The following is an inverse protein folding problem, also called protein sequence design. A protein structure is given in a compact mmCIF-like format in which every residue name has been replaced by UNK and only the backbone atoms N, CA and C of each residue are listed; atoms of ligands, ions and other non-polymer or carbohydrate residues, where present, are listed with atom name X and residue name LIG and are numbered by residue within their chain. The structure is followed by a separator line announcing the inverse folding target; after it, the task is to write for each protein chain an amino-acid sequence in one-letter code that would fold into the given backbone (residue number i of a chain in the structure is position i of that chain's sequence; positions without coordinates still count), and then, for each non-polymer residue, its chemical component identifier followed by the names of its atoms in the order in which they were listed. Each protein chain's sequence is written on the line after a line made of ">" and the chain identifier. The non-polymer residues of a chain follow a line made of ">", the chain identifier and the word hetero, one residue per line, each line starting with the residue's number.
data_IF_935019538913
#
_entry.id   IF_935019538913
#
_cell.length_a   1.000
_cell.length_b   1.000
_cell.length_c   1.000
_cell.angle_alpha   90.00
_cell.angle_beta   90.00
_cell.angle_gamma   90.00
#
_symmetry.space_group_name_H-M   'P 1'
#
loop_
_entity.id
_entity.type
_entity.pdbx_description
1 polymer ?
#
# COMPACT_ATOMS: atom_id res chain seq x y z
N UNK A 1 -18.60 -32.93 -33.16
CA UNK A 1 -17.97 -32.19 -32.44
C UNK A 1 -17.87 -30.92 -33.43
N UNK A 2 -16.97 -29.60 -32.87
CA UNK A 2 -16.62 -29.61 -31.42
C UNK A 2 -16.96 -28.40 -30.76
N UNK A 3 -16.66 -28.56 -29.40
CA UNK A 3 -16.53 -27.22 -28.35
C UNK A 3 -16.03 -27.92 -26.76
N UNK A 4 -15.39 -28.68 -27.35
CA UNK A 4 -14.37 -29.13 -25.80
C UNK A 4 -13.15 -28.76 -25.81
N UNK A 5 -12.47 -28.20 -26.71
CA UNK A 5 -10.86 -27.96 -26.87
C UNK A 5 -10.41 -26.62 -25.65
N UNK A 6 -11.63 -25.45 -25.73
CA UNK A 6 -11.32 -23.99 -25.23
C UNK A 6 -11.10 -23.78 -23.84
N UNK A 7 -11.95 -24.78 -22.99
CA UNK A 7 -12.37 -24.86 -21.59
C UNK A 7 -11.07 -25.02 -21.01
N UNK A 8 -10.02 -26.03 -21.61
CA UNK A 8 -9.16 -26.78 -20.55
C UNK A 8 -7.76 -25.63 -20.55
N UNK A 9 -7.89 -25.09 -21.66
CA UNK A 9 -6.69 -24.19 -21.59
C UNK A 9 -6.93 -22.89 -20.80
N UNK A 10 -7.80 -22.42 -20.79
CA UNK A 10 -8.22 -21.31 -19.90
C UNK A 10 -8.11 -21.59 -18.37
N UNK A 11 -8.78 -22.65 -18.33
CA UNK A 11 -8.58 -23.12 -16.72
C UNK A 11 -7.37 -23.40 -16.00
N UNK A 12 -6.36 -24.04 -16.77
CA UNK A 12 -4.62 -24.18 -16.62
C UNK A 12 -4.19 -22.93 -16.05
N UNK A 13 -3.97 -22.14 -17.28
CA UNK A 13 -3.56 -20.80 -17.09
C UNK A 13 -3.85 -19.87 -15.63
N UNK A 14 -5.19 -19.83 -15.93
CA UNK A 14 -5.74 -19.32 -14.01
C UNK A 14 -4.99 -19.70 -12.93
N UNK A 15 -4.97 -21.05 -13.45
CA UNK A 15 -4.65 -21.69 -12.15
C UNK A 15 -2.93 -21.73 -11.58
N UNK A 16 -2.54 -21.61 -12.87
CA UNK A 16 -0.87 -21.29 -12.93
C UNK A 16 -0.62 -19.93 -11.94
N UNK A 17 -1.14 -18.88 -12.79
CA UNK A 17 -1.58 -17.76 -12.33
C UNK A 17 -1.81 -17.24 -11.06
N UNK A 18 -2.87 -18.06 -10.23
CA UNK A 18 -3.16 -17.67 -8.71
C UNK A 18 -2.18 -18.83 -7.54
N UNK A 19 -1.61 -19.63 -8.35
CA UNK A 19 -0.18 -20.20 -7.81
C UNK A 19 1.11 -19.54 -8.02
N UNK A 20 1.18 -18.53 -8.64
CA UNK A 20 2.33 -17.85 -9.11
C UNK A 20 1.86 -16.80 -7.90
N UNK A 21 0.98 -16.12 -7.78
CA UNK A 21 0.39 -15.02 -7.03
C UNK A 21 0.54 -15.18 -5.26
N UNK A 22 0.14 -16.24 -5.11
CA UNK A 22 -0.05 -17.48 -4.04
C UNK A 22 2.08 -17.11 -3.27
N UNK A 23 2.87 -17.11 -4.35
CA UNK A 23 4.37 -17.16 -4.27
C UNK A 23 4.20 -16.07 -3.74
N UNK A 24 3.97 -14.59 -4.01
CA UNK A 24 4.46 -13.36 -3.67
C UNK A 24 5.34 -13.02 -2.58
N UNK A 25 4.80 -13.94 -1.23
CA UNK A 25 6.09 -13.69 -0.31
C UNK A 25 7.54 -14.15 -0.67
N UNK A 26 7.62 -15.42 -1.11
CA UNK A 26 8.47 -15.98 -1.38
C UNK A 26 9.41 -15.02 -2.56
N UNK A 27 8.57 -14.35 -3.73
CA UNK A 27 9.04 -13.63 -4.63
C UNK A 27 9.78 -12.40 -4.25
N UNK A 28 8.74 -11.73 -3.10
CA UNK A 28 9.71 -10.29 -2.03
C UNK A 28 10.58 -11.13 -1.76
N UNK A 29 10.80 -11.88 -0.60
CA UNK A 29 12.37 -11.98 -0.37
C UNK A 29 13.23 -12.38 -1.35
N UNK A 30 12.97 -13.34 -2.57
CA UNK A 30 14.51 -13.19 -3.25
C UNK A 30 14.79 -12.04 -3.96
N UNK A 31 13.84 -11.48 -4.35
CA UNK A 31 13.82 -10.12 -5.56
C UNK A 31 14.47 -9.07 -4.58
N UNK A 32 14.37 -9.44 -2.68
CA UNK A 32 14.66 -8.34 -1.64
C UNK A 32 16.28 -8.34 -2.01
N UNK A 33 16.50 -10.32 -1.83
CA UNK A 33 18.18 -10.29 -1.71
C UNK A 33 18.74 -9.89 -2.59
N UNK A 34 18.37 -10.40 -4.14
CA UNK A 34 19.09 -9.41 -5.38
C UNK A 34 19.29 -8.39 -5.28
N UNK A 35 18.11 -7.56 -5.00
CA UNK A 35 18.27 -6.22 -5.29
C UNK A 35 18.86 -5.38 -4.09
N UNK A 36 19.31 -6.26 -3.20
CA UNK A 36 20.74 -6.07 -2.14
C UNK A 36 22.02 -6.35 -2.56
N UNK A 37 22.24 -7.41 -3.17
CA UNK A 37 23.41 -7.74 -3.58
C UNK A 37 23.98 -7.61 -4.49
N UNK A 38 22.96 -7.58 -5.61
CA UNK A 38 23.48 -6.73 -7.16
C UNK A 38 22.81 -5.92 -7.65
N UNK A 39 22.66 -4.68 -7.17
CA UNK A 39 21.44 -3.67 -7.45
C UNK A 39 21.64 -3.16 -9.20
N UNK A 40 22.82 -3.33 -9.47
CA UNK A 40 22.95 -3.42 -11.21
C UNK A 40 21.63 -3.95 -11.69
N UNK A 41 21.04 -5.28 -10.96
CA UNK A 41 19.94 -5.94 -11.65
C UNK A 41 18.79 -5.38 -11.35
N UNK A 42 18.64 -4.03 -10.73
CA UNK A 42 17.32 -3.17 -11.13
C UNK A 42 17.10 -1.95 -11.74
N UNK A 43 18.99 -1.39 -12.23
CA UNK A 43 19.64 -0.32 -12.41
C UNK A 43 18.29 -0.19 -13.93
N UNK A 44 17.62 -0.58 -14.01
CA UNK A 44 17.07 -0.30 -15.66
C UNK A 44 15.46 0.49 -15.31
N UNK A 45 15.25 -0.01 -13.85
CA UNK A 45 14.19 0.43 -13.16
C UNK A 45 14.11 1.85 -12.95
N UNK A 46 13.36 2.36 -13.30
CA UNK A 46 13.09 4.05 -12.71
C UNK A 46 12.22 4.43 -12.30
N UNK A 47 11.44 5.67 -11.48
CA UNK A 47 10.51 6.45 -10.60
C UNK A 47 9.17 6.48 -11.59
N UNK A 48 9.84 7.12 -13.26
CA UNK A 48 8.73 6.79 -13.72
C UNK A 48 7.59 5.06 -13.96
N UNK A 49 8.56 4.38 -14.19
CA UNK A 49 8.25 2.44 -14.46
C UNK A 49 7.74 2.25 -13.24
N UNK A 50 7.69 2.93 -11.73
CA UNK A 50 7.36 2.59 -10.35
C UNK A 50 5.69 3.29 -10.42
N UNK A 51 5.75 5.01 -10.81
CA UNK A 51 4.19 5.06 -10.95
C UNK A 51 3.49 4.47 -12.21
N UNK A 52 4.24 4.28 -13.29
CA UNK A 52 3.13 3.32 -13.89
C UNK A 52 2.49 2.04 -13.84
N UNK A 53 3.75 1.19 -12.98
CA UNK A 53 3.62 0.12 -12.48
C UNK A 53 2.30 0.22 -11.74
N UNK A 54 2.36 0.87 -10.68
CA UNK A 54 1.35 1.52 -9.78
C UNK A 54 -0.42 1.79 -10.33
N UNK A 55 0.10 2.58 -11.46
CA UNK A 55 -1.14 3.07 -11.97
C UNK A 55 -2.16 1.78 -12.76
N UNK A 56 -1.01 0.71 -13.48
CA UNK A 56 -1.17 -0.35 -13.94
C UNK A 56 -2.29 -1.59 -13.40
N UNK A 57 -1.64 -1.42 -11.51
CA UNK A 57 -2.24 -2.19 -10.90
C UNK A 57 -3.56 -1.49 -10.44
N UNK A 58 -3.65 -0.39 -9.84
CA UNK A 58 -4.65 0.41 -9.41
C UNK A 58 -6.07 0.49 -11.01
N UNK A 59 -5.51 0.45 -12.28
CA UNK A 59 -6.37 0.52 -13.08
C UNK A 59 -7.36 -1.18 -13.16
N UNK A 60 -6.19 -2.16 -12.91
CA UNK A 60 -7.02 -3.62 -12.67
C UNK A 60 -7.42 -3.93 -11.80
N UNK A 61 -7.25 -3.34 -10.32
CA UNK A 61 -8.32 -3.34 -9.20
C UNK A 61 -9.38 -2.20 -9.63
N UNK A 62 -9.22 -1.42 -10.06
CA UNK A 62 -10.72 -0.47 -10.75
C UNK A 62 -11.79 -1.36 -11.33
N UNK A 63 -11.24 -2.30 -12.09
CA UNK A 63 -11.79 -3.20 -13.15
C UNK A 63 -12.68 -4.21 -12.31
N UNK A 64 -12.47 -4.59 -10.82
CA UNK A 64 -13.23 -5.39 -9.90
C UNK A 64 -14.21 -4.34 -9.06
N UNK A 65 -14.31 -3.51 -9.81
CA UNK A 65 -14.99 -2.33 -8.38
C UNK A 65 -16.26 -2.49 -9.28
N UNK A 66 -17.29 -1.61 -8.51
CA UNK A 66 -18.34 -1.09 -8.71
C UNK A 66 -18.66 0.21 -7.95
N UNK A 67 -19.39 1.47 -8.79
CA UNK A 67 -19.24 2.56 -8.31
C UNK A 67 -20.47 2.40 -6.94
N UNK A 68 -21.35 1.36 -6.69
CA UNK A 68 -21.82 1.13 -5.26
C UNK A 68 -21.19 0.98 -4.05
N UNK A 69 -19.93 0.37 -4.32
CA UNK A 69 -18.85 0.32 -3.48
C UNK A 69 -18.22 1.24 -2.75
N UNK A 70 -18.17 1.80 -3.98
CA UNK A 70 -17.69 3.59 -3.13
C UNK A 70 -19.06 4.10 -2.32
N UNK A 71 -20.27 4.03 -2.94
CA UNK A 71 -21.22 4.40 -2.39
C UNK A 71 -21.34 3.82 -0.51
N UNK A 72 -21.08 2.43 -0.63
CA UNK A 72 -21.16 1.91 0.60
C UNK A 72 -19.82 2.27 1.83
N UNK A 73 -18.68 3.10 1.21
CA UNK A 73 -17.90 3.59 2.49
C UNK A 73 -18.58 4.56 2.73
N UNK A 74 -19.68 5.45 2.07
CA UNK A 74 -19.93 6.74 2.67
C UNK A 74 -20.94 6.35 4.05
N UNK A 75 -21.92 5.14 3.53
CA UNK A 75 -22.91 4.70 4.84
C UNK A 75 -21.58 3.43 5.98
N UNK A 76 -20.62 3.42 6.11
CA UNK A 76 -19.70 2.89 6.78
C UNK A 76 -18.66 4.04 7.84
N UNK A 77 -19.36 5.23 8.22
CA UNK A 77 -18.55 6.28 8.19
C UNK A 77 -17.05 6.04 9.58
N UNK A 78 -17.83 5.32 10.40
CA UNK A 78 -17.05 4.59 11.58
C UNK A 78 -15.64 3.83 11.26
N UNK A 79 -15.72 3.20 10.09
CA UNK A 79 -15.00 2.00 9.18
C UNK A 79 -13.89 3.30 8.69
N UNK A 80 -14.60 4.61 7.93
CA UNK A 80 -13.63 5.34 7.12
C UNK A 80 -12.79 6.71 7.68
N UNK A 81 -13.44 6.94 9.05
CA UNK A 81 -12.74 8.26 10.31
C UNK A 81 -12.10 7.57 10.88
N UNK A 82 -12.98 6.52 11.49
CA UNK A 82 -12.20 5.61 12.63
C UNK A 82 -10.34 5.31 12.24
N UNK A 83 -10.60 4.51 10.88
CA UNK A 83 -9.48 4.40 10.16
C UNK A 83 -8.45 5.60 10.10
N UNK A 84 -8.93 6.39 9.79
CA UNK A 84 -8.03 7.82 9.40
C UNK A 84 -7.32 8.28 10.52
N UNK A 85 -8.02 8.28 11.39
CA UNK A 85 -8.19 9.01 12.51
C UNK A 85 -6.87 7.85 13.95
N UNK A 86 -7.36 6.31 13.49
CA UNK A 86 -6.20 5.52 14.10
C UNK A 86 -4.74 5.65 13.10
N UNK A 87 -4.91 5.82 11.94
CA UNK A 87 -3.88 6.18 11.34
C UNK A 87 -2.84 7.44 11.78
N UNK A 88 -3.42 8.72 11.95
CA UNK A 88 -3.01 9.83 12.88
C UNK A 88 -2.70 9.72 13.90
N UNK A 89 -2.78 8.55 15.18
CA UNK A 89 -2.65 8.44 16.46
C UNK A 89 -1.82 7.45 16.27
N UNK A 90 -2.19 6.25 15.91
CA UNK A 90 -0.99 4.81 16.17
C UNK A 90 0.28 4.83 15.92
N UNK A 91 0.10 5.68 14.68
CA UNK A 91 1.42 5.25 13.81
C UNK A 91 2.82 6.33 14.33
N UNK A 92 1.77 7.65 14.60
CA UNK A 92 3.13 8.71 15.22
C UNK A 92 3.51 8.51 16.72
N UNK A 93 2.53 7.95 17.36
CA UNK A 93 2.68 7.51 18.75
C UNK A 93 3.64 6.18 18.82
N UNK A 94 3.40 5.59 17.73
CA UNK A 94 4.21 4.63 17.79
C UNK A 94 5.95 4.71 17.20
N UNK A 95 6.10 5.59 16.39
CA UNK A 95 7.12 5.87 15.45
C UNK A 95 7.85 6.35 16.95
N UNK A 96 7.24 7.20 17.65
CA UNK A 96 7.71 8.71 18.75
C UNK A 96 7.94 7.03 19.86
N UNK A 97 7.29 6.37 20.37
CA UNK A 97 7.78 5.43 20.93
C UNK A 97 8.57 4.80 21.17
N UNK A 98 8.78 4.08 19.78
CA UNK A 98 10.00 3.38 19.49
C UNK A 98 11.03 4.23 19.23
N UNK A 99 10.94 5.09 19.02
CA UNK A 99 12.19 6.24 18.71
C UNK A 99 13.05 6.16 20.16
N UNK A 100 11.77 6.29 21.12
CA UNK A 100 12.21 6.47 22.57
C UNK A 100 12.95 5.16 23.49
N UNK A 101 12.61 3.56 23.14
CA UNK A 101 12.89 2.64 23.74
C UNK A 101 13.81 2.33 23.12
N UNK A 102 14.27 2.43 22.27
CA UNK A 102 15.58 1.70 21.63
C UNK A 102 16.58 2.75 21.40
N UNK A 103 16.53 4.09 22.17
CA UNK A 103 17.30 4.96 22.12
C UNK A 103 18.08 5.45 20.64
N UNK A 104 16.97 5.59 20.15
CA UNK A 104 17.68 5.58 18.52
C UNK A 104 18.54 7.06 18.20
N UNK A 105 19.49 7.27 17.77
CA UNK A 105 20.29 8.22 17.40
C UNK A 105 19.24 8.85 16.80
N UNK A 106 19.58 10.76 17.03
CA UNK A 106 18.64 11.56 16.65
C UNK A 106 17.94 11.23 14.94
N UNK A 107 19.02 10.98 14.45
CA UNK A 107 18.75 11.46 12.59
C UNK A 107 17.39 10.24 12.37
N UNK A 108 18.03 8.94 12.84
CA UNK A 108 16.89 7.66 12.84
C UNK A 108 15.52 7.84 13.26
N UNK A 109 15.52 8.52 14.73
CA UNK A 109 14.64 9.07 15.42
C UNK A 109 13.95 10.01 14.32
N UNK A 110 14.04 10.92 13.56
CA UNK A 110 13.31 11.85 13.22
C UNK A 110 12.79 11.24 11.70
N UNK A 111 13.34 10.10 11.37
CA UNK A 111 13.16 9.46 9.95
C UNK A 111 11.65 8.37 10.19
N UNK A 112 12.13 7.84 11.21
CA UNK A 112 11.01 7.03 11.77
C UNK A 112 9.58 7.74 12.37
N UNK A 113 9.92 8.64 13.24
CA UNK A 113 8.58 9.77 13.27
C UNK A 113 8.19 10.29 12.42
N UNK A 114 9.26 10.53 11.27
CA UNK A 114 8.51 11.48 9.64
C UNK A 114 7.50 10.18 9.19
N UNK A 115 8.22 9.24 9.17
CA UNK A 115 7.29 8.19 8.18
C UNK A 115 5.74 7.46 8.93
N UNK A 116 5.85 7.54 9.87
CA UNK A 116 5.14 7.56 10.82
C UNK A 116 4.18 8.18 10.93
N UNK A 117 4.25 9.59 11.11
CA UNK A 117 3.20 11.10 10.81
C UNK A 117 2.95 11.28 9.28
N UNK A 118 2.89 10.15 8.29
CA UNK A 118 2.71 10.46 6.89
C UNK A 118 1.22 9.58 6.51
N UNK A 119 0.43 9.86 5.38
CA UNK A 119 -0.55 9.41 5.21
C UNK A 119 -0.47 7.68 4.76
N UNK A 120 -1.70 7.03 4.82
CA UNK A 120 -1.74 5.92 4.40
C UNK A 120 -0.45 5.56 2.69
N UNK A 121 0.43 4.33 2.51
CA UNK A 121 0.94 4.69 1.58
C UNK A 121 -0.06 3.91 0.24
N UNK A 122 0.32 4.39 -0.83
CA UNK A 122 -0.49 3.66 -2.50
C UNK A 122 -0.21 2.17 -2.30
N UNK A 123 0.37 1.58 -1.42
CA UNK A 123 0.64 0.37 -1.83
C UNK A 123 0.18 -0.77 -0.89
N UNK A 124 -0.53 0.20 -0.17
CA UNK A 124 -1.92 -0.06 1.10
C UNK A 124 -3.08 -0.59 0.01
N UNK A 125 -3.35 -0.05 -0.81
CA UNK A 125 -4.71 -0.50 -1.55
C UNK A 125 -4.10 -2.09 -2.62
N UNK A 126 -3.05 -2.22 -3.05
CA UNK A 126 -2.32 -3.17 -4.15
C UNK A 126 -2.64 -4.75 -2.46
N UNK A 127 -2.04 -4.28 -1.50
CA UNK A 127 -1.97 -5.22 -0.37
C UNK A 127 -3.57 -5.16 0.12
N UNK A 128 -4.48 -4.68 0.04
CA UNK A 128 -5.41 -4.80 0.26
C UNK A 128 -6.52 -5.64 -0.81
N UNK A 129 -6.12 -5.06 -1.74
CA UNK A 129 -6.84 -6.04 -3.06
C UNK A 129 -6.25 -7.79 -2.70
N UNK A 130 -4.83 -7.74 -2.97
CA UNK A 130 -4.40 -9.60 -2.54
C UNK A 130 -4.92 -9.93 -1.44
N UNK A 131 -5.43 -8.73 -0.65
CA UNK A 131 -5.87 -9.72 0.81
C UNK A 131 -7.03 -9.54 0.72
N UNK A 132 -7.66 -9.47 -0.38
CA UNK A 132 -9.20 -9.48 -0.46
C UNK A 132 -9.89 -8.43 0.47
N UNK A 133 -9.41 -7.85 0.92
CA UNK A 133 -10.15 -6.86 1.91
C UNK A 133 -10.79 -5.57 1.11
N UNK A 134 -11.28 -4.71 1.62
CA UNK A 134 -12.54 -3.78 1.29
C UNK A 134 -11.56 -2.65 0.70
N UNK A 135 -11.30 -2.59 -0.52
CA UNK A 135 -10.41 -2.28 -1.38
C UNK A 135 -11.38 -0.66 -1.52
N UNK A 136 -12.58 -0.65 -1.54
CA UNK A 136 -13.03 1.14 -2.21
C UNK A 136 -12.54 1.64 -0.66
N UNK A 137 -12.72 0.78 0.99
CA UNK A 137 -12.62 1.97 1.91
C UNK A 137 -10.86 2.05 1.67
N UNK A 138 -10.09 1.34 1.48
CA UNK A 138 -8.51 1.46 1.47
C UNK A 138 -8.57 2.59 0.24
N UNK A 139 -8.81 2.64 -0.75
CA UNK A 139 -8.52 3.81 -1.89
C UNK A 139 -9.32 4.91 -1.04
N UNK A 140 -10.11 4.97 -0.56
CA UNK A 140 -10.97 5.93 -0.01
C UNK A 140 -10.52 6.74 1.38
N UNK A 141 -10.08 5.59 2.22
CA UNK A 141 -9.19 6.05 3.51
C UNK A 141 -7.85 6.94 3.18
N UNK A 142 -7.17 6.43 2.01
CA UNK A 142 -5.65 6.53 1.61
C UNK A 142 -6.20 8.22 0.82
N UNK A 143 -6.90 7.97 -0.15
CA UNK A 143 -7.25 9.71 -0.46
C UNK A 143 -8.04 10.43 0.72
N UNK A 144 -8.28 10.56 1.44
CA UNK A 144 -8.81 11.79 2.81
C UNK A 144 -8.17 11.72 3.80
N UNK A 145 -6.67 10.48 3.94
CA UNK A 145 -6.01 10.55 4.94
C UNK A 145 -4.21 11.62 4.30
N UNK A 146 -3.75 11.50 2.36
CA UNK A 146 -3.47 12.17 1.81
C UNK A 146 -3.63 13.45 1.84
N UNK A 147 -4.73 13.83 1.41
CA UNK A 147 -5.12 15.41 1.63
C UNK A 147 -5.44 15.84 2.98
N UNK A 148 -5.63 15.19 4.37
CA UNK A 148 -4.93 15.76 5.58
C UNK A 148 -3.64 15.95 5.49
N UNK A 149 -2.24 14.86 5.67
CA UNK A 149 -1.52 15.05 5.61
C UNK A 149 -0.44 15.90 5.40
N UNK A 150 -1.41 16.76 4.33
CA UNK A 150 -0.66 17.98 4.41
C UNK A 150 -0.65 19.37 5.20
N UNK A 151 -1.48 19.32 6.17
CA UNK A 151 -1.40 20.08 7.27
C UNK A 151 -1.02 18.63 8.40
N UNK A 152 -1.71 17.86 9.17
CA UNK A 152 -1.30 17.04 9.65
C UNK A 152 0.53 16.36 9.96
N UNK A 153 0.75 16.08 8.73
CA UNK A 153 2.13 15.74 8.73
C UNK A 153 3.10 16.49 9.69
N UNK A 154 2.90 17.65 8.71
CA UNK A 154 3.71 19.06 9.25
C UNK A 154 3.73 19.23 11.03
N UNK A 155 2.41 19.42 11.27
CA UNK A 155 2.12 19.45 13.07
C UNK A 155 2.47 17.90 13.58
N UNK A 156 2.43 16.84 13.08
CA UNK A 156 3.14 15.93 14.06
C UNK A 156 4.23 15.35 14.21
N UNK A 157 5.02 15.77 13.36
CA UNK A 157 6.33 16.27 13.22
C UNK A 157 6.65 17.08 14.31
N UNK A 158 6.10 18.50 14.14
CA UNK A 158 6.75 19.11 14.99
C UNK A 158 5.97 19.10 16.23
N UNK A 159 5.28 18.64 16.56
CA UNK A 159 4.90 17.46 18.07
C UNK A 159 5.41 17.13 18.53
N UNK A 160 5.93 15.53 17.65
CA UNK A 160 6.94 14.69 18.19
C UNK A 160 8.44 15.11 18.05
N UNK A 161 9.12 15.78 17.48
CA UNK A 161 10.32 16.06 17.10
C UNK A 161 10.95 17.46 17.25
N UNK A 162 9.66 18.70 17.72
CA UNK A 162 10.26 19.66 17.57
C UNK A 162 10.57 20.79 16.54
N UNK A 163 10.21 19.70 15.57
CA UNK A 163 10.71 20.48 13.87
C UNK A 163 9.92 20.39 13.20
N UNK A 164 9.49 21.31 11.90
CA UNK A 164 8.44 21.12 10.98
C UNK A 164 9.24 20.60 9.89
N UNK A 165 9.31 19.26 9.03
CA UNK A 165 9.38 18.64 8.28
C UNK A 165 8.61 19.18 7.11
N UNK A 166 9.17 19.46 5.59
CA UNK A 166 8.17 20.21 4.92
C UNK A 166 7.80 19.22 4.24
N UNK A 167 6.48 19.08 3.49
CA UNK A 167 5.60 18.09 2.94
C UNK A 167 5.53 18.82 1.29
N UNK A 168 5.93 18.03 0.81
CA UNK A 168 5.44 18.09 -0.93
C UNK A 168 4.13 17.87 -0.88
N UNK A 169 2.88 19.23 -0.82
CA UNK A 169 1.86 18.62 -0.49
C UNK A 169 1.74 18.22 -2.08
N UNK A 170 1.98 18.94 -2.99
CA UNK A 170 1.00 18.92 -4.37
C UNK A 170 1.85 17.71 -4.81
N UNK A 171 2.75 17.42 -5.48
CA UNK A 171 3.73 15.87 -4.97
C UNK A 171 2.88 14.72 -4.71
N UNK A 172 2.33 14.88 -3.92
CA UNK A 172 1.42 13.93 -3.08
C UNK A 172 -0.10 13.67 -3.49
N UNK A 173 -0.71 15.21 -3.41
CA UNK A 173 -1.78 15.29 -3.92
C UNK A 173 -2.10 14.96 -5.64
N UNK A 174 -1.08 15.31 -6.59
CA UNK A 174 -1.12 14.93 -7.86
C UNK A 174 -0.75 13.30 -7.61
N UNK A 175 -0.17 12.67 -6.71
CA UNK A 175 0.35 11.24 -6.93
C UNK A 175 -0.94 10.35 -6.77
N UNK A 176 -1.53 10.82 -5.61
CA UNK A 176 -3.07 10.39 -5.05
C UNK A 176 -4.31 10.20 -6.63
N UNK A 177 -4.30 11.35 -7.18
CA UNK A 177 -5.07 12.10 -7.73
C UNK A 177 -4.67 11.38 -9.21
N UNK A 178 -3.73 11.17 -10.18
CA UNK A 178 -3.08 10.55 -10.95
C UNK A 178 -2.52 9.11 -11.10
N UNK A 179 -2.05 8.78 -10.19
CA UNK A 179 -1.53 7.36 -10.06
C UNK A 179 -2.79 6.42 -9.26
N UNK A 180 -3.56 6.85 -8.57
CA UNK A 180 -4.85 6.03 -7.43
C UNK A 180 -5.56 6.19 -8.48
N UNK A 181 -6.53 7.55 -8.20
CA UNK A 181 -8.09 7.78 -8.27
C UNK A 181 -8.46 7.64 -9.50
N UNK A 182 -7.49 8.72 -10.51
CA UNK A 182 -7.34 8.45 -12.07
C UNK A 182 -7.56 6.95 -12.70
N UNK A 183 -6.72 5.91 -12.48
CA UNK A 183 -6.82 4.73 -12.93
C UNK A 183 -7.90 3.78 -12.38
N UNK A 184 -8.03 3.73 -10.71
CA UNK A 184 -9.13 3.01 -10.35
C UNK A 184 -10.58 3.23 -11.03
N UNK A 185 -10.98 5.11 -11.01
CA UNK A 185 -12.09 5.21 -11.38
C UNK A 185 -12.37 4.96 -13.24
N UNK A 186 -11.20 5.23 -13.85
CA UNK A 186 -11.25 4.65 -15.50
C UNK A 186 -11.87 2.81 -14.85
N UNK A 187 -10.73 2.33 -14.17
CA UNK A 187 -11.39 0.67 -14.17
C UNK A 187 -12.87 0.68 -14.16
N UNK A 188 -12.99 1.45 -12.45
CA UNK A 188 -14.49 1.66 -12.61
C UNK A 188 -15.44 1.46 -13.16
N UNK A 189 -15.43 2.64 -14.35
CA UNK A 189 -16.05 2.75 -15.01
C UNK A 189 -16.05 1.76 -16.69
N UNK A 190 -15.07 1.35 -16.90
CA UNK A 190 -14.86 0.12 -17.91
C UNK A 190 -15.37 -1.03 -17.56
N UNK A 191 -15.72 -1.66 -15.70
CA UNK A 191 -16.33 -2.46 -15.86
C UNK A 191 -17.80 -2.31 -15.45
N UNK A 192 -18.39 -0.97 -15.11
CA UNK A 192 -19.67 -0.56 -15.38
C UNK A 192 -20.49 -0.82 -16.66
N UNK A 193 -19.60 -0.19 -17.55
CA UNK A 193 -19.92 0.14 -19.54
C UNK A 193 -19.65 -1.33 -19.96
N UNK A 194 -18.54 -2.51 -19.67
CA UNK A 194 -18.37 -3.46 -20.55
C UNK A 194 -17.93 -4.50 -19.29
N UNK A 195 -19.00 -4.69 -18.44
CA UNK A 195 -18.86 -6.07 -17.18
C UNK A 195 -18.20 -7.51 -17.37
N UNK A 196 -18.56 -8.12 -18.88
CA UNK A 196 -18.18 -9.48 -19.35
C UNK A 196 -16.81 -9.32 -19.77
N UNK A 197 -16.52 -8.41 -20.38
CA UNK A 197 -14.87 -7.98 -21.05
C UNK A 197 -14.28 -7.65 -20.12
N UNK A 198 -14.54 -6.72 -19.24
CA UNK A 198 -13.48 -6.52 -17.97
C UNK A 198 -13.52 -7.09 -16.80
N UNK A 199 -14.21 -8.08 -16.43
CA UNK A 199 -14.22 -9.31 -15.70
C UNK A 199 -13.39 -10.03 -16.28
N UNK A 200 -12.95 -10.69 -17.83
CA UNK A 200 -12.34 -11.13 -18.11
C UNK A 200 -10.71 -11.00 -18.27
N UNK A 201 -10.28 -9.60 -18.23
CA UNK A 201 -8.89 -8.91 -18.20
C UNK A 201 -8.85 -8.73 -16.65
N UNK A 202 -9.95 -8.70 -15.69
CA UNK A 202 -9.34 -8.37 -14.00
C UNK A 202 -8.72 -9.86 -13.14
N UNK A 203 -9.22 -10.97 -14.38
CA UNK A 203 -8.81 -12.17 -13.92
C UNK A 203 -7.41 -12.19 -13.40
N UNK A 204 -6.54 -11.45 -14.61
CA UNK A 204 -5.42 -11.36 -14.58
C UNK A 204 -4.85 -10.22 -13.67
N UNK A 205 -5.40 -9.70 -13.13
CA UNK A 205 -4.82 -8.63 -12.15
C UNK A 205 -4.13 -8.45 -10.84
N UNK A 206 -4.52 -9.66 -10.23
CA UNK A 206 -3.43 -10.26 -9.25
C UNK A 206 -2.11 -10.71 -9.39
N UNK A 207 -2.12 -11.19 -10.74
CA UNK A 207 -0.71 -11.32 -10.98
C UNK A 207 0.10 -10.48 -11.43
N UNK A 208 -0.61 -9.98 -12.50
CA UNK A 208 -0.16 -8.50 -12.59
C UNK A 208 0.49 -7.32 -11.56
N UNK A 209 -0.31 -7.79 -10.48
CA UNK A 209 -0.16 -6.84 -9.51
C UNK A 209 1.39 -7.31 -8.40
N UNK A 210 1.46 -8.51 -8.59
CA UNK A 210 2.21 -9.03 -7.63
C UNK A 210 3.70 -8.85 -8.63
N UNK A 211 4.04 -9.06 -10.11
CA UNK A 211 4.53 -8.99 -10.84
C UNK A 211 4.93 -7.57 -10.56
N UNK A 212 4.28 -6.81 -10.97
CA UNK A 212 4.44 -4.82 -10.60
C UNK A 212 5.22 -4.70 -9.56
N UNK A 213 4.91 -5.57 -8.00
CA UNK A 213 4.80 -4.89 -6.70
C UNK A 213 6.41 -5.16 -6.61
N UNK A 214 6.96 -6.17 -6.85
CA UNK A 214 7.69 -7.17 -7.12
C UNK A 214 9.09 -6.40 -7.25
N UNK A 215 8.52 -5.63 -8.53
CA UNK A 215 9.69 -4.93 -9.57
C UNK A 215 10.03 -3.34 -8.81
N UNK A 216 9.13 -2.96 -8.11
CA UNK A 216 8.89 -1.73 -7.63
C UNK A 216 9.89 -1.99 -6.20
N UNK A 217 9.52 -3.26 -5.40
CA UNK A 217 10.29 -3.16 -3.93
C UNK A 217 11.86 -3.58 -4.30
N UNK A 218 12.16 -4.45 -5.82
CA UNK A 218 13.49 -4.54 -6.28
C UNK A 218 14.33 -3.30 -6.28
N UNK A 219 12.81 -2.46 -6.81
CA UNK A 219 13.86 -1.30 -7.50
C UNK A 219 14.35 -0.02 -6.28
N UNK A 220 13.52 -0.37 -5.52
CA UNK A 220 13.38 1.05 -3.74
C UNK A 220 14.82 0.16 -2.96
N UNK A 221 14.61 -1.10 -3.04
CA UNK A 221 15.95 -1.63 -2.52
C UNK A 221 17.09 -1.34 -3.15
N UNK A 222 17.11 -1.82 -4.11
CA UNK A 222 18.71 -1.48 -5.43
C UNK A 222 18.87 -0.16 -4.90
N UNK A 223 17.98 1.15 -5.39
CA UNK A 223 18.11 2.29 -4.98
C UNK A 223 18.86 2.64 -3.73
N UNK A 224 18.52 2.48 -2.40
CA UNK A 224 18.59 2.71 -1.20
C UNK A 224 19.44 1.65 -0.49
N UNK A 225 20.21 0.68 -1.50
CA UNK A 225 20.94 -0.03 -0.57
C UNK A 225 22.39 0.05 0.15
N UNK A 226 22.56 0.88 -0.16
CA UNK A 226 24.10 1.62 0.55
C UNK A 226 23.54 1.90 1.97
N UNK A 227 22.16 2.71 1.68
CA UNK A 227 21.52 3.64 3.52
C UNK A 227 21.33 2.30 4.27
N UNK A 228 20.92 1.36 3.38
CA UNK A 228 20.38 -0.36 3.83
C UNK A 228 21.34 -0.41 4.63
N UNK A 229 22.62 -0.88 4.30
CA UNK A 229 23.71 -1.87 4.50
C UNK A 229 24.23 -1.09 5.72
N UNK A 230 24.03 0.22 5.60
CA UNK A 230 25.14 0.74 6.99
C UNK A 230 24.45 0.94 8.37
N UNK A 231 22.91 0.79 7.86
CA UNK A 231 22.55 1.16 9.40
C UNK A 231 21.08 -0.39 9.68
N UNK A 232 21.24 -0.90 8.77
CA UNK A 232 20.72 -2.32 8.90
C UNK A 232 20.17 -2.59 10.30
N UNK A 233 21.11 -3.04 11.04
CA UNK A 233 20.26 -3.45 12.50
C UNK A 233 19.53 -3.28 13.27
N UNK A 234 19.89 -1.77 13.31
CA UNK A 234 19.24 -1.08 14.15
C UNK A 234 17.33 -0.18 13.53
N UNK A 235 17.80 -0.06 12.12
CA UNK A 235 16.81 -0.23 10.70
C UNK A 235 15.98 -0.93 11.22
N UNK A 236 15.82 -1.90 10.46
CA UNK A 236 15.29 -3.34 10.16
C UNK A 236 14.67 -3.75 11.74
N UNK A 237 15.35 -3.52 12.60
CA UNK A 237 14.03 -3.59 14.11
C UNK A 237 13.12 -2.52 14.06
N UNK A 238 13.78 -1.25 14.09
CA UNK A 238 12.80 -0.35 14.22
C UNK A 238 11.40 -0.34 13.37
N UNK A 239 12.01 -0.70 12.40
CA UNK A 239 11.03 -0.40 11.13
C UNK A 239 10.10 -1.71 11.24
N UNK A 240 10.09 -2.61 11.24
CA UNK A 240 9.48 -3.89 11.55
C UNK A 240 8.88 -4.01 13.08
N UNK A 241 9.22 -3.00 13.74
CA UNK A 241 8.56 -3.11 14.97
C UNK A 241 7.46 -2.25 15.06
N UNK A 242 7.60 -0.81 13.87
CA UNK A 242 6.89 0.28 14.07
C UNK A 242 6.14 -0.22 12.77
N UNK A 243 5.82 -1.26 11.73
CA UNK A 243 4.71 -1.85 10.83
C UNK A 243 4.05 -2.68 11.66
N UNK A 244 4.47 -3.70 11.90
CA UNK A 244 4.18 -5.02 12.83
C UNK A 244 3.13 -4.43 14.27
N UNK A 245 3.91 -3.21 14.32
CA UNK A 245 2.74 -2.41 15.86
C UNK A 245 1.33 -1.79 14.58
N UNK A 246 1.68 -1.21 13.77
CA UNK A 246 0.75 -0.17 13.26
C UNK A 246 -0.74 -1.73 12.64
N UNK A 247 -0.01 -2.48 11.74
CA UNK A 247 -0.76 -3.39 11.49
C UNK A 247 -1.69 -4.08 12.65
N UNK A 248 -1.01 -4.50 13.63
CA UNK A 248 -1.73 -5.02 14.81
C UNK A 248 -2.49 -4.58 15.52
N UNK A 249 -2.14 -3.38 15.63
CA UNK A 249 -2.81 -2.20 16.59
C UNK A 249 -4.05 -1.91 15.82
N UNK A 250 -4.00 -1.14 14.59
CA UNK A 250 -4.59 -1.64 13.49
C UNK A 250 -5.87 -2.00 13.62
N UNK A 251 -5.38 -3.45 13.55
CA UNK A 251 -6.43 -4.36 13.36
C UNK A 251 -7.11 -4.65 14.91
N UNK A 252 -6.60 -4.49 16.02
CA UNK A 252 -6.63 -4.58 17.00
C UNK A 252 -8.18 -3.76 17.42
N UNK A 253 -7.62 -2.32 17.38
CA UNK A 253 -8.32 -1.23 17.46
C UNK A 253 -9.55 -1.03 16.72
N UNK A 254 -9.30 -1.47 15.19
CA UNK A 254 -10.97 -1.80 14.83
C UNK A 254 -12.03 -2.87 15.01
N UNK A 255 -11.56 -3.85 15.64
CA UNK A 255 -12.34 -4.69 16.25
C UNK A 255 -12.97 -3.93 17.81
N UNK A 256 -12.24 -3.58 18.29
CA UNK A 256 -12.52 -2.86 19.18
C UNK A 256 -13.87 -1.79 19.30
N UNK A 257 -14.11 -0.79 17.76
CA UNK A 257 -14.64 0.07 17.29
C UNK A 257 -15.61 -1.00 16.70
N UNK A 258 -15.74 -2.37 16.65
CA UNK A 258 -16.96 -3.45 16.23
C UNK A 258 -16.70 -3.25 14.85
N UNK A 259 -16.10 -2.70 14.23
CA UNK A 259 -15.88 -2.95 12.43
C UNK A 259 -16.09 -4.46 12.40
N UNK A 260 -16.30 -4.76 11.02
CA UNK A 260 -17.14 -6.08 10.64
C UNK A 260 -15.28 -6.93 10.06
N UNK A 261 -15.14 -7.62 9.94
CA UNK A 261 -13.87 -8.21 9.92
C UNK A 261 -13.17 -7.44 8.33
N UNK A 262 -13.58 -7.61 7.39
CA UNK A 262 -13.62 -7.19 6.20
C UNK A 262 -12.73 -5.67 6.00
N UNK A 263 -13.42 -4.88 6.92
CA UNK A 263 -13.20 -3.39 7.09
C UNK A 263 -12.32 -3.15 8.24
N UNK A 264 -12.19 -4.19 8.99
CA UNK A 264 -10.98 -4.41 10.05
C UNK A 264 -9.11 -4.69 9.65
N UNK A 265 -9.30 -5.83 8.84
CA UNK A 265 -8.54 -6.09 7.74
C UNK A 265 -7.68 -4.76 6.48
N UNK A 266 -8.55 -4.11 6.54
CA UNK A 266 -8.97 -2.54 5.29
C UNK A 266 -7.61 -1.50 6.68
N UNK A 267 -8.47 -1.23 7.58
CA UNK A 267 -7.94 -0.51 8.31
C UNK A 267 -6.41 -0.90 9.01
N UNK A 268 -6.49 -1.90 9.44
CA UNK A 268 -4.87 -3.00 9.43
C UNK A 268 -4.31 -2.44 8.80
N UNK A 269 -4.37 -2.83 7.24
CA UNK A 269 -3.61 -2.65 6.12
C UNK A 269 -3.02 -0.62 6.25
N UNK A 270 -4.43 -0.04 5.82
CA UNK A 270 -3.87 1.47 5.44
C UNK A 270 -3.32 2.14 7.11
N UNK A 271 -3.27 1.69 8.21
CA UNK A 271 -2.64 1.94 9.30
C UNK A 271 -1.15 1.20 9.52
N UNK A 272 -1.17 0.45 9.10
CA UNK A 272 0.37 -0.35 8.97
C UNK A 272 1.47 0.29 7.95
N UNK A 273 0.35 0.25 7.10
CA UNK A 273 0.92 0.84 5.23
C UNK A 273 1.50 1.99 5.38
N UNK A 274 2.54 2.86 5.57
CA UNK A 274 2.78 4.48 5.45
C UNK A 274 3.34 4.51 3.66
N UNK A 275 2.58 6.07 3.75
CA UNK A 275 3.92 6.95 2.49
C UNK A 275 4.93 6.83 2.67
N UNK A 276 5.97 6.48 3.01
CA UNK A 276 7.50 6.27 3.30
C UNK A 276 8.07 7.03 1.79
N UNK A 277 7.67 7.34 0.74
CA UNK A 277 8.80 7.97 -0.29
C UNK A 277 8.50 9.51 -0.52
#
# INVERSE_FOLDING_TARGET
>A
MPQLGNAVSISGVQTCFRWLTNLFPLWSVLVAVVALAWPASFAWCTDGMIKFGLGLIMLGMGLTLTPNDFKRVFVIPAALLGGVALQFVVMPFLGWGIGYLLDLPRDIAVGLVLVSCCPGGTASNVVAFLARANVALSVSMTAISTTLAVGLTPLLTKVYVGERVPVDALAMLETILIVVILPVAAGTVLNHCFGKAAKRISALSPFVSVLCIILIVGYILADKHVQIKEHWRILVLAVVLLHAGGFGLGYVLARLLRLDEQSSRTVSIEVGMQNSG
#
